data_IF_883676505486
#
_entry.id   IF_883676505486
#
_cell.length_a   1.000
_cell.length_b   1.000
_cell.length_c   1.000
_cell.angle_alpha   90.00
_cell.angle_beta   90.00
_cell.angle_gamma   90.00
#
_symmetry.space_group_name_H-M   'P 1'
#
loop_
_entity.id
_entity.type
_entity.pdbx_description
1 polymer ?
#
# COMPACT_ATOMS: atom_id res chain seq x y z
N UNK A 1 -11.87 -53.07 19.02
CA UNK A 1 -11.24 -52.15 18.73
C UNK A 1 -10.90 -51.06 17.43
N UNK A 2 -11.63 -51.68 16.22
CA UNK A 2 -11.45 -50.43 14.88
C UNK A 2 -12.41 -49.56 14.74
N UNK A 3 -13.53 -49.15 16.14
CA UNK A 3 -14.36 -47.76 16.06
C UNK A 3 -13.65 -46.96 16.94
N UNK A 4 -12.80 -46.99 17.74
CA UNK A 4 -12.16 -46.14 18.68
C UNK A 4 -11.41 -45.46 17.83
N UNK A 5 -10.38 -46.13 17.04
CA UNK A 5 -9.63 -45.69 16.09
C UNK A 5 -10.25 -44.35 14.98
N UNK A 6 -11.73 -44.64 14.68
CA UNK A 6 -12.09 -44.05 13.79
C UNK A 6 -12.32 -42.32 14.26
N UNK A 7 -13.15 -42.58 15.56
CA UNK A 7 -13.43 -41.18 15.75
C UNK A 7 -12.79 -40.93 16.81
N UNK A 8 -11.26 -41.06 16.70
CA UNK A 8 -10.02 -39.96 17.26
C UNK A 8 -9.24 -39.57 16.23
N UNK A 9 -9.51 -39.84 14.86
CA UNK A 9 -9.15 -39.71 13.86
C UNK A 9 -9.99 -38.10 13.51
N UNK A 10 -11.30 -37.98 13.31
CA UNK A 10 -12.24 -37.22 13.38
C UNK A 10 -11.66 -36.03 14.22
N UNK A 11 -11.29 -36.50 15.48
CA UNK A 11 -10.91 -34.84 16.54
C UNK A 11 -9.79 -34.67 16.37
N UNK A 12 -8.91 -34.72 15.32
CA UNK A 12 -7.77 -34.12 14.99
C UNK A 12 -7.86 -33.80 13.62
N UNK A 13 -8.63 -33.62 12.84
CA UNK A 13 -8.54 -32.41 11.88
C UNK A 13 -8.93 -31.51 12.25
N UNK A 14 -8.37 -30.34 11.24
CA UNK A 14 -8.05 -29.13 11.54
C UNK A 14 -9.65 -28.55 11.31
N UNK A 15 -10.34 -28.21 12.73
CA UNK A 15 -11.85 -27.78 12.50
C UNK A 15 -11.69 -26.30 11.28
N UNK A 16 -12.20 -27.48 10.22
CA UNK A 16 -12.73 -26.30 9.06
C UNK A 16 -14.12 -25.22 9.78
N UNK A 17 -13.78 -24.23 9.98
CA UNK A 17 -14.18 -22.90 10.17
C UNK A 17 -15.83 -23.30 9.43
N UNK A 18 -16.66 -23.86 10.54
CA UNK A 18 -17.66 -24.16 10.02
C UNK A 18 -18.40 -22.80 9.10
N UNK A 19 -19.20 -23.51 7.92
CA UNK A 19 -20.04 -22.36 7.33
C UNK A 19 -20.98 -21.03 8.55
N UNK A 20 -21.18 -20.30 8.33
CA UNK A 20 -22.29 -19.19 9.05
C UNK A 20 -22.90 -19.29 8.28
N UNK A 21 -24.31 -19.09 8.49
CA UNK A 21 -26.13 -19.27 7.67
C UNK A 21 -25.27 -17.85 7.32
N UNK A 22 -25.98 -18.07 5.60
CA UNK A 22 -25.89 -16.85 4.63
C UNK A 22 -24.36 -16.81 4.07
N UNK A 23 -23.67 -17.42 4.54
CA UNK A 23 -22.11 -16.96 3.72
C UNK A 23 -22.66 -17.07 2.31
N UNK A 24 -22.54 -18.11 1.52
CA UNK A 24 -22.89 -18.36 0.03
C UNK A 24 -23.88 -17.02 -0.61
N UNK A 25 -24.64 -17.14 -0.07
CA UNK A 25 -25.74 -15.79 -0.31
C UNK A 25 -25.03 -14.51 -0.27
N UNK A 26 -24.31 -14.20 0.84
CA UNK A 26 -23.88 -12.75 1.05
C UNK A 26 -22.28 -13.13 -0.05
N UNK A 27 -21.72 -13.89 0.13
CA UNK A 27 -20.59 -14.13 -1.04
C UNK A 27 -20.97 -13.84 -2.62
N UNK A 28 -22.11 -13.65 -3.09
CA UNK A 28 -22.22 -14.01 -4.20
C UNK A 28 -22.93 -12.44 -4.26
N UNK A 29 -23.45 -11.85 -3.67
CA UNK A 29 -23.88 -10.33 -3.39
C UNK A 29 -22.20 -9.42 -3.30
N UNK A 30 -21.87 -9.78 -2.21
CA UNK A 30 -20.17 -8.97 -2.00
C UNK A 30 -19.73 -8.84 -3.65
N UNK A 31 -19.85 -10.56 -3.49
CA UNK A 31 -18.72 -10.50 -5.34
C UNK A 31 -19.03 -9.51 -6.65
N UNK A 32 -20.75 -9.53 -7.10
CA UNK A 32 -21.15 -8.59 -7.69
C UNK A 32 -21.49 -7.05 -7.32
N UNK A 33 -21.28 -6.84 -5.94
CA UNK A 33 -21.39 -5.54 -5.83
C UNK A 33 -19.88 -4.78 -5.75
N UNK A 34 -19.08 -5.67 -5.11
CA UNK A 34 -17.80 -5.14 -5.67
C UNK A 34 -16.95 -5.25 -7.28
N UNK A 35 -17.81 -6.37 -8.38
CA UNK A 35 -17.21 -6.44 -9.82
C UNK A 35 -17.71 -4.86 -10.11
N UNK A 36 -19.08 -4.67 -9.81
CA UNK A 36 -19.86 -3.75 -10.31
C UNK A 36 -18.86 -2.36 -10.28
N UNK A 37 -18.72 -2.14 -8.95
CA UNK A 37 -17.79 -0.90 -8.29
C UNK A 37 -16.40 -0.85 -8.73
N UNK A 38 -15.28 -1.76 -9.22
CA UNK A 38 -14.12 -1.93 -9.49
C UNK A 38 -14.10 -2.06 -10.93
N UNK A 39 -15.01 -2.36 -11.86
CA UNK A 39 -15.04 -2.21 -13.44
C UNK A 39 -15.73 -1.20 -13.84
N UNK A 40 -16.05 0.33 -12.64
CA UNK A 40 -16.09 1.41 -13.26
C UNK A 40 -14.93 1.80 -13.89
N UNK A 41 -13.84 1.46 -13.23
CA UNK A 41 -12.00 2.22 -13.46
C UNK A 41 -11.35 1.33 -14.55
N UNK A 42 -10.37 2.02 -15.16
CA UNK A 42 -9.61 1.13 -16.28
C UNK A 42 -8.82 -0.04 -15.73
N UNK A 43 -8.11 0.20 -14.43
CA UNK A 43 -7.41 -0.72 -13.50
C UNK A 43 -8.32 -1.54 -13.47
N UNK A 44 -9.16 -1.38 -12.55
CA UNK A 44 -10.27 -2.22 -12.35
C UNK A 44 -10.70 -3.38 -12.87
N UNK A 45 -11.34 -3.02 -14.78
CA UNK A 45 -11.20 -3.69 -16.26
C UNK A 45 -10.12 -4.61 -16.46
N UNK A 46 -9.26 -4.25 -16.10
CA UNK A 46 -7.64 -4.69 -16.48
C UNK A 46 -7.46 -6.07 -15.10
N UNK A 47 -7.88 -5.94 -14.11
CA UNK A 47 -7.77 -6.91 -13.45
C UNK A 47 -8.34 -7.63 -13.90
N UNK A 48 -10.53 -7.80 -13.52
CA UNK A 48 -11.00 -8.99 -13.91
C UNK A 48 -10.94 -9.08 -15.71
N UNK A 49 -10.19 -8.89 -16.53
CA UNK A 49 -9.77 -9.44 -17.49
C UNK A 49 -8.61 -10.17 -17.34
N UNK A 50 -7.96 -10.13 -16.88
CA UNK A 50 -6.54 -10.73 -16.34
C UNK A 50 -7.03 -12.02 -15.34
N UNK A 51 -8.32 -11.91 -14.52
CA UNK A 51 -8.52 -12.85 -13.65
C UNK A 51 -9.55 -14.26 -14.36
N UNK A 52 -10.28 -13.70 -15.73
CA UNK A 52 -10.96 -14.39 -16.65
C UNK A 52 -10.04 -15.47 -17.37
N UNK A 53 -9.18 -14.70 -17.81
CA UNK A 53 -7.87 -15.73 -17.97
C UNK A 53 -7.13 -16.47 -17.75
N UNK A 54 -6.91 -16.06 -16.33
CA UNK A 54 -6.00 -16.80 -15.45
C UNK A 54 -6.78 -17.94 -15.10
N UNK A 55 -8.07 -18.54 -15.75
CA UNK A 55 -8.78 -19.65 -15.54
C UNK A 55 -9.87 -20.04 -14.17
N UNK A 56 -10.51 -21.06 -14.28
CA UNK A 56 -11.57 -20.94 -13.45
C UNK A 56 -11.37 -20.89 -12.41
N UNK A 57 -10.34 -20.60 -11.84
CA UNK A 57 -9.91 -20.00 -10.12
C UNK A 57 -11.19 -19.30 -9.15
N UNK A 58 -11.16 -17.91 -10.55
CA UNK A 58 -12.32 -17.09 -10.15
C UNK A 58 -13.19 -17.27 -9.85
N UNK A 59 -13.68 -18.25 -10.95
CA UNK A 59 -15.11 -18.48 -11.10
C UNK A 59 -15.96 -19.12 -9.40
N UNK A 60 -14.82 -19.62 -8.71
CA UNK A 60 -15.17 -20.90 -7.74
C UNK A 60 -14.47 -19.34 -6.45
N UNK A 61 -14.13 -18.39 -6.64
CA UNK A 61 -13.83 -17.48 -5.63
C UNK A 61 -14.60 -17.18 -4.41
N UNK A 62 -14.41 -17.25 -3.33
CA UNK A 62 -15.67 -17.28 -2.22
C UNK A 62 -15.14 -15.24 -1.52
N UNK A 63 -16.23 -14.59 -1.16
CA UNK A 63 -15.93 -13.65 -0.24
C UNK A 63 -16.48 -13.93 0.98
N UNK A 64 -16.01 -14.36 2.24
CA UNK A 64 -16.07 -14.13 3.17
C UNK A 64 -16.35 -13.37 4.40
N UNK A 65 -16.95 -13.90 5.28
CA UNK A 65 -16.39 -12.60 6.82
C UNK A 65 -16.08 -13.34 8.13
N UNK A 66 -15.09 -12.96 8.32
CA UNK A 66 -14.31 -14.01 9.71
C UNK A 66 -13.66 -12.75 10.64
N UNK A 67 -13.40 -13.13 11.85
CA UNK A 67 -12.58 -12.56 12.64
C UNK A 67 -11.28 -13.01 12.41
N UNK A 68 -10.23 -12.06 12.26
CA UNK A 68 -8.40 -12.34 12.44
C UNK A 68 -8.16 -11.49 13.59
N UNK A 69 -7.29 -12.14 14.25
CA UNK A 69 -6.67 -11.30 15.62
C UNK A 69 -5.39 -10.45 14.69
N UNK A 70 -4.95 -10.37 13.35
CA UNK A 70 -4.08 -10.24 12.56
C UNK A 70 -4.52 -8.79 12.21
N UNK A 71 -3.52 -7.47 11.94
CA UNK A 71 -3.63 -6.39 11.93
C UNK A 71 -3.80 -6.21 10.34
N UNK A 72 -4.73 -6.95 9.16
CA UNK A 72 -5.07 -6.52 8.29
C UNK A 72 -6.79 -6.76 7.99
N UNK A 73 -7.14 -5.48 6.91
CA UNK A 73 -8.39 -5.22 6.61
C UNK A 73 -8.93 -6.77 6.29
N UNK A 74 -8.59 -7.52 5.28
CA UNK A 74 -8.77 -8.54 4.77
C UNK A 74 -7.31 -9.46 4.00
N UNK A 75 -7.88 -10.56 3.73
CA UNK A 75 -6.75 -11.69 3.02
C UNK A 75 -7.19 -12.66 2.27
N UNK A 76 -6.63 -12.83 1.21
CA UNK A 76 -6.98 -13.86 0.65
C UNK A 76 -6.31 -15.55 0.84
N UNK A 77 -7.31 -16.25 1.28
CA UNK A 77 -6.66 -17.80 1.23
C UNK A 77 -6.65 -18.58 0.00
N UNK A 78 -5.56 -19.03 -0.55
CA UNK A 78 -5.52 -19.94 -1.55
C UNK A 78 -5.96 -21.09 -1.54
N UNK A 79 -6.54 -22.25 0.29
CA UNK A 79 -6.65 -23.30 0.35
C UNK A 79 -7.86 -23.42 0.29
N UNK A 80 -8.74 -21.91 0.80
CA UNK A 80 -10.22 -21.97 0.59
C UNK A 80 -10.90 -21.44 -1.18
N UNK A 81 -9.49 -20.82 -1.85
CA UNK A 81 -10.07 -19.85 -2.46
C UNK A 81 -11.11 -18.89 -2.11
N UNK A 82 -10.73 -17.67 -1.23
CA UNK A 82 -11.70 -17.12 -0.37
C UNK A 82 -11.00 -15.86 -0.24
N UNK A 83 -11.45 -14.65 -0.72
CA UNK A 83 -11.13 -13.55 0.05
C UNK A 83 -11.98 -13.57 1.32
N UNK A 84 -10.96 -13.14 2.75
CA UNK A 84 -12.19 -13.09 3.84
C UNK A 84 -11.90 -11.17 4.09
N UNK A 85 -12.90 -10.81 4.55
CA UNK A 85 -12.57 -9.74 5.16
C UNK A 85 -12.82 -9.41 6.81
N UNK A 86 -12.11 -9.01 7.48
CA UNK A 86 -11.86 -8.78 8.85
C UNK A 86 -12.72 -8.59 9.73
N UNK A 87 -14.15 -9.35 10.21
CA UNK A 87 -14.71 -8.17 11.14
C UNK A 87 -14.65 -7.35 11.70
N UNK A 88 -13.40 -7.58 12.87
CA UNK A 88 -13.38 -6.96 13.73
C UNK A 88 -13.02 -5.34 13.22
N UNK A 89 -12.62 -5.21 11.89
CA UNK A 89 -12.24 -3.92 11.21
C UNK A 89 -13.79 -3.16 10.29
N UNK A 90 -14.68 -4.28 10.16
CA UNK A 90 -16.17 -4.02 10.09
C UNK A 90 -16.69 -3.48 11.01
N UNK A 91 -16.74 -4.26 12.33
CA UNK A 91 -17.26 -3.70 13.45
C UNK A 91 -16.60 -2.29 14.08
N UNK A 92 -15.76 -2.13 13.43
CA UNK A 92 -15.31 -0.75 14.13
C UNK A 92 -15.23 0.60 13.23
N UNK A 93 -15.54 0.06 12.13
CA UNK A 93 -15.97 1.01 10.64
C UNK A 93 -17.60 1.75 11.03
N UNK A 94 -18.12 0.73 11.50
CA UNK A 94 -19.69 0.89 11.58
C UNK A 94 -19.76 0.94 13.22
N UNK A 95 -18.68 1.67 14.14
CA UNK A 95 -18.93 1.57 15.31
C UNK A 95 -19.43 0.70 16.47
N UNK A 96 -19.65 -0.56 15.76
CA UNK A 96 -20.56 -1.61 16.39
C UNK A 96 -19.86 -2.27 17.31
N UNK A 97 -20.44 -2.70 18.16
CA UNK A 97 -20.28 -3.50 19.80
C UNK A 97 -21.06 -4.85 20.07
N UNK A 98 -19.91 -5.27 20.19
CA UNK A 98 -21.00 -7.06 20.83
C UNK A 98 -21.57 -7.81 19.77
N UNK A 99 -21.29 -7.70 18.32
CA UNK A 99 -21.09 -8.87 16.95
C UNK A 99 -20.15 -10.01 17.26
N UNK A 100 -20.90 -10.81 16.99
CA UNK A 100 -19.85 -12.15 16.43
C UNK A 100 -20.21 -12.14 14.61
N UNK A 101 -19.10 -13.03 14.64
CA UNK A 101 -19.11 -12.78 12.72
C UNK A 101 -20.06 -13.45 12.49
N UNK A 102 -21.17 -14.59 13.09
CA UNK A 102 -22.08 -14.63 11.88
C UNK A 102 -23.43 -13.42 12.64
N UNK A 103 -23.33 -13.01 12.98
CA UNK A 103 -24.34 -11.69 12.99
C UNK A 103 -23.66 -10.48 12.33
N UNK A 104 -22.60 -10.79 12.08
CA UNK A 104 -22.17 -10.04 10.77
C UNK A 104 -22.98 -9.99 9.58
N UNK A 105 -22.26 -11.51 9.22
CA UNK A 105 -22.56 -11.88 8.29
C UNK A 105 -24.08 -11.84 7.77
N UNK A 106 -25.28 -12.03 9.02
CA UNK A 106 -26.75 -11.88 8.95
C UNK A 106 -26.77 -10.29 8.45
N UNK A 107 -26.32 -9.54 9.25
CA UNK A 107 -26.44 -7.88 9.05
C UNK A 107 -26.07 -7.56 7.44
N UNK A 108 -24.91 -7.73 7.04
CA UNK A 108 -24.55 -7.63 5.89
C UNK A 108 -25.25 -8.24 4.63
N UNK A 109 -25.65 -9.62 5.25
CA UNK A 109 -26.83 -10.24 4.21
C UNK A 109 -28.01 -9.70 4.02
N UNK A 110 -28.56 -9.07 4.81
CA UNK A 110 -30.12 -8.72 4.92
C UNK A 110 -30.27 -7.00 4.52
N UNK A 111 -29.51 -6.23 4.96
CA UNK A 111 -29.14 -4.92 4.81
C UNK A 111 -28.60 -4.39 3.60
N UNK A 112 -29.24 -3.73 2.50
CA UNK A 112 -28.19 -3.81 1.62
C UNK A 112 -27.79 -2.20 1.66
N UNK A 113 -27.96 -1.52 2.75
CA UNK A 113 -27.49 0.15 2.87
C UNK A 113 -25.91 -0.15 3.86
N UNK A 114 -25.91 -0.83 4.37
CA UNK A 114 -24.63 -1.40 5.04
C UNK A 114 -23.61 -1.79 4.30
N UNK A 115 -23.83 -3.14 3.79
CA UNK A 115 -23.50 -3.56 2.59
C UNK A 115 -22.81 -2.61 1.72
N UNK A 116 -23.31 -1.91 1.47
CA UNK A 116 -23.43 -1.18 0.07
C UNK A 116 -22.31 -0.29 0.59
N UNK A 117 -22.49 0.79 2.05
CA UNK A 117 -21.61 1.80 2.55
C UNK A 117 -20.03 0.78 2.95
N UNK A 118 -20.14 -0.71 3.29
CA UNK A 118 -18.92 -1.28 2.91
C UNK A 118 -17.98 -1.61 1.93
N UNK A 119 -18.73 -1.62 0.59
CA UNK A 119 -18.51 -2.08 -0.57
C UNK A 119 -18.08 -1.12 -1.15
N UNK A 120 -18.52 0.22 -1.04
CA UNK A 120 -17.76 1.59 -1.31
C UNK A 120 -16.49 2.33 -0.55
N UNK A 121 -16.36 1.79 0.80
CA UNK A 121 -15.49 1.76 1.33
C UNK A 121 -14.06 0.94 1.13
N UNK A 122 -14.31 -0.58 1.26
CA UNK A 122 -13.57 -1.77 1.11
C UNK A 122 -13.05 -2.25 0.00
N UNK A 123 -13.62 -1.32 -1.54
CA UNK A 123 -13.39 -1.95 -2.55
C UNK A 123 -11.49 -1.75 -3.17
N UNK A 124 -10.86 -1.19 -2.96
CA UNK A 124 -9.84 -1.06 -2.97
C UNK A 124 -8.93 -2.19 -2.11
N UNK A 125 -9.21 -2.37 -0.81
CA UNK A 125 -8.66 -3.57 0.03
C UNK A 125 -9.20 -4.81 -1.12
N UNK A 126 -10.65 -4.86 -1.47
CA UNK A 126 -10.57 -6.14 -2.29
C UNK A 126 -10.06 -6.27 -3.46
N UNK A 127 -9.50 -5.27 -3.96
CA UNK A 127 -9.10 -5.62 -5.13
C UNK A 127 -7.02 -5.60 -4.94
N UNK A 128 -7.12 -5.21 -3.98
CA UNK A 128 -5.91 -6.22 -3.46
C UNK A 128 -6.02 -6.97 -3.49
N UNK A 129 -6.83 -7.70 -2.94
CA UNK A 129 -6.66 -9.81 -2.33
C UNK A 129 -7.33 -10.40 -4.17
N UNK A 130 -7.79 -9.46 -4.67
CA UNK A 130 -8.30 -9.80 -5.75
C UNK A 130 -7.13 -10.29 -7.03
N UNK A 131 -5.64 -9.38 -6.56
CA UNK A 131 -4.25 -9.28 -7.44
C UNK A 131 -4.24 -10.58 -6.45
N UNK A 132 -3.51 -11.03 -5.18
CA UNK A 132 -3.49 -11.79 -4.26
C UNK A 132 -4.21 -13.25 -5.20
N UNK A 133 -5.34 -13.19 -5.24
CA UNK A 133 -5.92 -14.05 -5.86
C UNK A 133 -5.50 -14.37 -7.35
N UNK A 134 -4.99 -13.45 -8.17
CA UNK A 134 -4.75 -13.75 -9.73
C UNK A 134 -2.82 -14.23 -9.63
N UNK A 135 -2.55 -13.60 -9.19
CA UNK A 135 -1.09 -14.40 -8.53
C UNK A 135 -0.79 -15.70 -8.65
N UNK A 136 -1.90 -16.41 -7.35
CA UNK A 136 -2.12 -18.05 -7.34
C UNK A 136 -2.53 -18.62 -8.50
N UNK A 137 -3.38 -18.10 -9.22
CA UNK A 137 -3.58 -18.82 -10.62
C UNK A 137 -2.38 -18.67 -11.50
N UNK A 138 -1.61 -17.45 -11.59
CA UNK A 138 -0.45 -17.55 -12.42
C UNK A 138 0.68 -18.18 -12.28
N UNK A 139 0.95 -18.28 -10.75
CA UNK A 139 2.06 -18.89 -10.05
C UNK A 139 1.80 -19.61 -9.15
N UNK A 140 1.54 -20.72 -9.32
CA UNK A 140 0.66 -21.71 -8.05
C UNK A 140 2.08 -22.46 -7.57
N UNK A 141 3.50 -22.72 -8.40
CA UNK A 141 4.11 -23.43 -8.06
C UNK A 141 4.64 -22.42 -6.82
N UNK A 142 4.76 -21.22 -6.92
CA UNK A 142 5.56 -20.22 -6.19
C UNK A 142 5.16 -20.30 -4.54
N UNK A 143 3.93 -19.83 -4.24
CA UNK A 143 3.35 -20.73 -3.01
C UNK A 143 3.58 -21.91 -2.55
N UNK A 144 3.69 -23.25 -3.79
CA UNK A 144 3.62 -24.30 -2.89
C UNK A 144 5.22 -24.73 -2.53
N UNK A 145 6.10 -24.09 -3.38
CA UNK A 145 7.29 -24.86 -3.00
C UNK A 145 8.29 -23.81 -2.01
N UNK A 146 7.96 -22.29 -2.07
CA UNK A 146 8.60 -21.18 -1.41
C UNK A 146 8.63 -21.29 -0.01
N UNK A 147 7.37 -21.99 0.44
CA UNK A 147 7.10 -22.52 1.77
C UNK A 147 6.92 -20.85 2.50
N UNK A 148 6.47 -19.55 1.26
CA UNK A 148 6.44 -18.19 1.84
C UNK A 148 5.74 -17.36 0.79
N UNK A 149 4.80 -16.28 1.31
CA UNK A 149 4.65 -15.38 0.93
C UNK A 149 5.69 -14.57 0.18
N UNK A 150 5.78 -14.65 -1.48
CA UNK A 150 6.82 -13.71 -2.05
C UNK A 150 6.05 -12.01 -2.13
N UNK A 151 7.06 -11.15 -1.05
CA UNK A 151 7.30 -9.84 -1.10
C UNK A 151 6.64 -9.25 -2.22
N UNK A 152 7.72 -9.47 -3.27
CA UNK A 152 7.51 -8.96 -4.39
C UNK A 152 5.66 -9.03 -4.93
N UNK A 153 5.30 -9.84 -4.61
CA UNK A 153 3.57 -10.01 -4.80
C UNK A 153 2.67 -8.50 -4.19
N UNK A 154 3.33 -8.02 -2.97
CA UNK A 154 2.85 -6.65 -2.36
C UNK A 154 2.86 -5.82 -3.19
N UNK A 155 3.94 -5.77 -3.99
CA UNK A 155 4.61 -4.72 -4.87
C UNK A 155 3.21 -4.54 -6.14
N UNK A 156 3.11 -5.50 -6.33
CA UNK A 156 1.81 -5.72 -7.64
C UNK A 156 0.08 -5.04 -6.96
N UNK A 157 0.19 -5.56 -5.91
CA UNK A 157 -1.28 -5.54 -5.43
C UNK A 157 -1.16 -4.26 -4.91
N UNK A 158 -0.46 -3.45 -3.98
CA UNK A 158 -0.08 -1.93 -4.11
C UNK A 158 -0.42 -1.19 -4.57
N UNK A 159 0.14 -1.99 -6.28
CA UNK A 159 0.29 -0.55 -7.07
C UNK A 159 -1.00 -0.94 -8.08
N UNK A 160 -1.80 -1.67 -8.29
CA UNK A 160 -2.71 -1.76 -8.55
C UNK A 160 -3.78 -1.28 -7.97
N UNK A 161 -3.54 -1.58 -6.46
CA UNK A 161 -4.65 -0.82 -5.96
C UNK A 161 -4.74 0.17 -5.96
N UNK A 162 -3.17 1.11 -5.88
CA UNK A 162 -3.27 2.57 -6.05
C UNK A 162 -3.30 3.54 -7.43
N UNK A 163 -3.13 2.63 -8.54
CA UNK A 163 -3.85 2.63 -9.45
C UNK A 163 -5.22 3.15 -10.10
N UNK A 164 -5.81 2.01 -9.09
CA UNK A 164 -7.71 2.42 -9.14
C UNK A 164 -7.95 3.17 -8.53
N UNK A 165 -7.39 3.57 -7.09
CA UNK A 165 -7.67 4.60 -6.21
C UNK A 165 -7.31 5.99 -7.08
N UNK A 166 -6.35 6.10 -7.55
CA UNK A 166 -6.34 7.54 -8.32
C UNK A 166 -7.32 7.16 -9.43
N UNK A 167 -7.48 6.26 -10.14
CA UNK A 167 -8.72 6.46 -11.40
C UNK A 167 -9.79 6.92 -10.79
N UNK A 168 -10.56 6.45 -9.15
CA UNK A 168 -11.60 7.03 -8.86
C UNK A 168 -11.57 8.04 -8.38
N UNK A 169 -10.48 8.69 -7.72
CA UNK A 169 -10.58 9.92 -7.47
C UNK A 169 -10.47 11.13 -8.35
N UNK A 170 -9.68 10.37 -9.40
CA UNK A 170 -9.90 11.98 -10.80
C UNK A 170 -11.55 11.66 -10.92
N UNK A 171 -11.76 10.67 -10.72
CA UNK A 171 -13.43 10.53 -11.62
C UNK A 171 -14.29 11.56 -10.50
N UNK A 172 -14.06 11.45 -8.94
CA UNK A 172 -15.00 11.88 -7.55
C UNK A 172 -13.71 12.04 -6.82
N UNK A 173 -13.20 13.53 -7.19
CA UNK A 173 -12.27 14.10 -5.70
C UNK A 173 -12.85 14.39 -4.61
N UNK A 174 -14.05 14.25 -4.07
CA UNK A 174 -14.57 14.90 -3.06
C UNK A 174 -14.08 14.67 -1.94
N UNK A 175 -13.80 12.76 -2.15
CA UNK A 175 -13.34 12.22 -0.61
C UNK A 175 -11.97 12.51 -0.60
N UNK A 176 -10.78 12.56 -1.44
CA UNK A 176 -9.79 12.93 -1.43
C UNK A 176 -9.61 14.36 -0.55
N UNK A 177 -10.33 15.45 -1.22
CA UNK A 177 -10.33 16.49 -0.64
C UNK A 177 -10.77 16.63 0.87
N UNK A 178 -11.94 15.76 1.19
CA UNK A 178 -12.22 15.68 2.44
C UNK A 178 -10.98 15.50 3.48
N UNK A 179 -10.28 14.28 2.47
CA UNK A 179 -8.98 13.77 3.83
C UNK A 179 -8.23 14.89 3.99
N UNK A 180 -7.44 15.35 3.14
CA UNK A 180 -6.63 16.30 2.46
C UNK A 180 -7.09 17.59 3.79
N UNK A 181 -8.57 18.18 3.69
CA UNK A 181 -8.49 18.77 4.59
C UNK A 181 -8.38 18.47 6.30
N UNK A 182 -8.84 17.47 6.37
CA UNK A 182 -8.69 16.43 7.80
C UNK A 182 -10.45 16.55 8.21
N UNK A 183 -11.41 16.59 7.17
CA UNK A 183 -12.51 17.08 8.22
C UNK A 183 -13.39 15.60 7.94
N UNK A 184 -12.65 14.57 6.86
CA UNK A 184 -13.26 13.15 6.86
C UNK A 184 -12.38 11.74 7.18
N UNK A 185 -12.20 11.02 7.80
CA UNK A 185 -11.64 9.96 8.16
C UNK A 185 -12.38 8.81 8.34
N UNK A 186 -11.92 7.69 7.95
CA UNK A 186 -12.50 5.96 8.96
C UNK A 186 -11.39 5.35 8.34
N UNK A 187 -11.40 4.69 9.14
CA UNK A 187 -10.59 3.66 9.17
C UNK A 187 -9.53 2.74 7.51
N UNK A 188 -10.94 2.66 6.67
CA UNK A 188 -10.49 2.38 5.17
C UNK A 188 -9.81 3.41 4.62
N UNK A 189 -10.70 4.26 4.82
CA UNK A 189 -10.35 6.13 3.93
C UNK A 189 -9.00 5.90 4.17
N UNK A 190 -8.57 5.98 5.59
CA UNK A 190 -7.06 6.34 6.00
C UNK A 190 -5.97 5.24 5.94
N UNK A 191 -5.95 4.27 5.74
CA UNK A 191 -5.32 2.68 4.88
C UNK A 191 -4.81 3.25 3.73
N UNK A 192 -6.14 3.43 2.62
CA UNK A 192 -6.26 3.63 1.40
C UNK A 192 -5.57 5.13 0.94
N UNK A 193 -5.23 6.59 1.51
CA UNK A 193 -4.98 7.25 1.30
C UNK A 193 -3.61 7.49 1.60
N UNK A 194 -3.22 6.69 3.27
CA UNK A 194 -1.95 6.48 3.94
C UNK A 194 -0.93 5.99 2.73
N UNK A 195 -1.88 4.97 1.61
CA UNK A 195 -1.00 4.06 0.78
C UNK A 195 -0.65 4.75 -0.15
N UNK A 196 -1.91 5.69 -0.98
CA UNK A 196 -1.71 6.16 -2.24
C UNK A 196 -1.07 7.68 -1.90
N UNK A 197 -1.05 8.35 -0.92
CA UNK A 197 0.06 9.80 -1.01
C UNK A 197 1.25 9.05 -0.86
N UNK A 198 1.85 8.43 -0.17
CA UNK A 198 2.84 7.38 -0.47
C UNK A 198 3.52 7.46 -1.70
N UNK A 199 2.95 6.50 -2.34
CA UNK A 199 3.00 5.77 -3.47
C UNK A 199 3.93 6.91 -4.19
N UNK A 200 3.40 8.31 -4.68
CA UNK A 200 3.73 8.69 -5.67
C UNK A 200 5.14 9.74 -5.32
N UNK A 201 5.45 9.76 -3.96
CA UNK A 201 6.00 11.03 -3.57
C UNK A 201 8.39 10.02 -3.88
N UNK A 202 7.85 8.87 -3.36
CA UNK A 202 9.58 8.27 -3.58
C UNK A 202 8.91 6.29 -3.92
N UNK A 203 9.41 5.79 -4.59
CA UNK A 203 9.13 4.75 -5.24
C UNK A 203 10.05 3.67 -3.99
N UNK A 204 11.48 4.07 -3.67
CA UNK A 204 12.43 3.28 -2.70
C UNK A 204 12.01 3.18 -1.63
N UNK A 205 11.39 4.54 -0.79
CA UNK A 205 11.08 4.79 0.41
C UNK A 205 9.62 3.65 0.36
N UNK A 206 8.87 3.57 -0.34
CA UNK A 206 7.26 2.67 -0.58
C UNK A 206 7.73 1.22 -0.88
N UNK A 207 8.51 0.82 -1.49
CA UNK A 207 9.21 -0.33 -1.50
C UNK A 207 9.86 -0.95 0.13
N UNK A 208 10.93 -0.07 0.76
CA UNK A 208 11.18 -0.18 1.86
C UNK A 208 10.21 -0.21 2.97
N UNK A 209 8.98 1.13 2.83
CA UNK A 209 7.92 0.61 3.59
C UNK A 209 6.78 -1.31 3.48
N UNK A 210 6.20 -1.36 2.65
CA UNK A 210 6.24 -2.77 2.09
C UNK A 210 6.92 -3.97 2.39
N UNK A 211 8.26 -3.98 2.36
CA UNK A 211 9.53 -4.84 2.88
C UNK A 211 9.00 -5.05 4.44
N UNK A 212 9.38 -3.70 4.95
CA UNK A 212 9.33 -3.49 6.69
C UNK A 212 8.11 -4.19 7.00
N UNK A 213 7.03 -3.95 6.77
CA UNK A 213 5.69 -4.42 6.98
C UNK A 213 5.23 -5.80 7.10
N UNK A 214 6.37 -6.38 6.02
CA UNK A 214 5.88 -7.76 5.44
C UNK A 214 6.73 -8.45 6.10
N UNK A 215 7.89 -8.29 5.99
CA UNK A 215 9.13 -9.15 6.45
C UNK A 215 9.27 -8.63 8.11
N UNK A 216 9.44 -7.56 8.83
CA UNK A 216 9.58 -7.42 10.29
C UNK A 216 8.49 -7.54 11.00
N UNK A 217 7.28 -6.98 10.67
CA UNK A 217 6.07 -6.79 11.51
C UNK A 217 5.23 -8.08 11.49
N UNK A 218 5.10 -8.45 10.27
CA UNK A 218 3.78 -9.75 9.68
C UNK A 218 4.87 -10.99 10.43
N UNK A 219 6.03 -11.00 9.21
CA UNK A 219 6.66 -12.22 9.11
C UNK A 219 6.19 -13.17 7.97
N UNK A 220 6.86 -14.49 7.59
CA UNK A 220 6.36 -15.06 6.67
C UNK A 220 6.07 -14.65 5.53
N UNK A 221 7.05 -13.09 5.36
CA UNK A 221 7.24 -13.36 3.67
C UNK A 221 8.99 -13.43 3.53
N UNK A 222 9.00 -13.15 2.19
CA UNK A 222 10.76 -13.72 1.38
C UNK A 222 10.55 -13.49 0.15
N UNK A 223 11.72 -13.21 -0.55
CA UNK A 223 11.92 -12.44 -1.75
C UNK A 223 11.94 -13.82 -2.72
N UNK A 224 11.46 -13.42 -3.82
CA UNK A 224 11.76 -14.54 -4.97
C UNK A 224 12.94 -15.23 -4.92
N UNK A 225 13.99 -14.20 -4.33
CA UNK A 225 15.68 -14.42 -4.41
C UNK A 225 15.58 -15.41 -3.82
N UNK A 226 15.53 -15.13 -2.69
CA UNK A 226 15.39 -16.00 -1.67
C UNK A 226 14.80 -17.82 -1.61
N UNK A 227 13.56 -17.80 -2.22
CA UNK A 227 13.03 -18.87 -2.60
C UNK A 227 13.74 -19.52 -3.62
N UNK A 228 13.68 -19.40 -4.40
CA UNK A 228 14.86 -19.53 -4.81
C UNK A 228 16.14 -20.39 -4.80
N UNK A 229 16.57 -19.66 -3.60
CA UNK A 229 17.92 -20.13 -2.96
C UNK A 229 17.68 -21.59 -1.97
N UNK A 230 16.78 -21.35 -1.32
CA UNK A 230 15.89 -22.05 -0.53
C UNK A 230 16.00 -23.48 -1.30
N UNK A 231 15.19 -23.78 -2.58
CA UNK A 231 14.64 -24.75 -3.29
C UNK A 231 15.90 -25.08 -4.09
N UNK A 232 16.64 -24.46 -4.45
CA UNK A 232 18.08 -25.04 -4.79
C UNK A 232 18.91 -25.60 -3.96
N UNK A 233 18.85 -25.28 -2.85
CA UNK A 233 19.63 -26.14 -1.29
C UNK A 233 18.47 -27.25 -1.13
N UNK A 234 17.80 -27.28 -0.98
CA UNK A 234 16.59 -28.55 -0.69
C UNK A 234 16.88 -29.26 -2.15
N UNK A 235 17.19 -29.18 -3.46
CA UNK A 235 17.00 -30.24 -4.37
C UNK A 235 18.64 -30.37 -4.44
N UNK A 236 19.71 -29.47 -3.52
CA UNK A 236 20.97 -30.48 -3.31
C UNK A 236 20.76 -31.31 -2.43
N UNK A 237 20.30 -31.15 -1.53
CA UNK A 237 20.14 -32.24 -0.30
C UNK A 237 19.47 -33.43 -0.45
N UNK A 238 18.30 -33.27 -1.53
CA UNK A 238 17.67 -34.43 -1.74
C UNK A 238 17.92 -35.20 -3.23
N UNK A 239 19.36 -34.34 -3.64
CA UNK A 239 19.86 -35.69 -4.80
C UNK A 239 20.64 -36.34 -3.96
N UNK A 240 21.50 -36.20 -2.64
CA UNK A 240 22.15 -37.04 -1.37
C UNK A 240 21.29 -37.90 -0.99
N UNK A 241 20.47 -37.82 -0.75
CA UNK A 241 19.15 -38.37 -0.08
C UNK A 241 18.85 -39.55 -1.32
N UNK A 242 18.12 -39.18 -2.43
CA UNK A 242 17.10 -39.86 -4.01
C UNK A 242 18.87 -41.31 -4.56
N UNK A 243 19.60 -40.40 -4.52
CA UNK A 243 20.63 -41.43 -4.81
C UNK A 243 21.40 -42.79 -3.77
N UNK A 244 21.23 -41.83 -2.50
CA UNK A 244 21.57 -43.35 -1.33
C UNK A 244 20.02 -44.22 -1.22
N UNK A 245 19.01 -43.41 -1.46
CA UNK A 245 17.20 -44.53 -1.49
C UNK A 245 16.75 -44.99 -2.68
N UNK A 246 17.55 -44.72 -3.96
CA UNK A 246 17.25 -45.30 -5.15
C UNK A 246 16.17 -44.96 -5.52
N UNK A 247 15.46 -43.55 -4.58
CA UNK A 247 14.11 -42.98 -5.32
C UNK A 247 14.85 -41.78 -6.48
N UNK A 248 15.29 -42.24 -7.45
CA UNK A 248 15.56 -41.10 -8.49
C UNK A 248 14.32 -40.56 -9.02
N UNK A 249 13.32 -40.88 -9.33
CA UNK A 249 12.17 -40.16 -9.51
C UNK A 249 11.40 -38.71 -8.77
N UNK A 250 11.45 -38.79 -7.44
CA UNK A 250 11.35 -37.73 -6.72
C UNK A 250 11.94 -36.54 -7.05
N UNK A 251 13.54 -37.06 -7.38
CA UNK A 251 14.80 -35.78 -7.59
C UNK A 251 14.11 -35.70 -8.93
N UNK A 252 13.75 -36.17 -9.88
CA UNK A 252 13.41 -35.51 -11.44
C UNK A 252 11.84 -34.58 -11.45
N UNK A 253 11.02 -34.95 -10.55
CA UNK A 253 10.33 -34.44 -9.86
C UNK A 253 10.76 -33.19 -9.69
N UNK A 254 11.34 -33.14 -8.51
CA UNK A 254 11.99 -31.88 -7.63
C UNK A 254 12.71 -30.22 -8.65
N UNK A 255 13.76 -31.71 -9.71
CA UNK A 255 14.02 -30.73 -10.89
C UNK A 255 13.52 -29.78 -12.02
N UNK A 256 12.04 -30.66 -12.44
CA UNK A 256 11.44 -30.06 -12.83
C UNK A 256 10.28 -28.96 -12.00
N UNK A 257 10.17 -29.25 -11.25
CA UNK A 257 9.73 -28.09 -10.28
C UNK A 257 10.01 -26.76 -10.26
N UNK A 258 11.91 -26.93 -9.48
CA UNK A 258 12.64 -25.93 -9.92
C UNK A 258 12.69 -25.45 -11.36
N UNK A 259 12.55 -26.30 -12.36
CA UNK A 259 12.43 -25.37 -13.92
C UNK A 259 11.19 -24.51 -13.85
N UNK A 260 10.17 -25.15 -13.51
CA UNK A 260 9.15 -23.91 -13.40
C UNK A 260 8.92 -22.63 -12.53
N UNK A 261 9.50 -23.08 -11.29
CA UNK A 261 9.76 -21.72 -10.39
C UNK A 261 10.75 -20.79 -10.92
N UNK A 262 11.55 -21.20 -12.02
CA UNK A 262 12.50 -20.06 -12.72
C UNK A 262 11.25 -19.87 -13.51
N UNK A 263 11.05 -20.40 -14.47
CA UNK A 263 9.69 -20.06 -15.15
C UNK A 263 9.62 -18.51 -15.01
N UNK A 264 8.92 -18.85 -14.02
CA UNK A 264 7.71 -18.19 -13.36
C UNK A 264 8.53 -16.91 -12.82
N UNK A 265 9.61 -17.17 -12.35
CA UNK A 265 10.34 -15.94 -11.94
C UNK A 265 10.15 -14.99 -12.48
N UNK A 266 10.75 -15.26 -14.01
CA UNK A 266 11.70 -14.45 -14.64
C UNK A 266 10.42 -14.15 -15.83
N UNK A 267 9.04 -14.55 -15.89
CA UNK A 267 7.99 -13.79 -16.16
C UNK A 267 7.23 -12.72 -15.47
N UNK A 268 7.77 -13.21 -13.87
CA UNK A 268 6.83 -12.04 -13.00
C UNK A 268 8.08 -11.00 -13.22
N UNK A 269 9.27 -10.93 -13.28
CA UNK A 269 10.64 -10.14 -13.28
C UNK A 269 10.48 -9.51 -14.37
N UNK A 270 10.34 -9.73 -15.09
CA UNK A 270 10.02 -8.92 -16.29
C UNK A 270 8.49 -8.08 -16.48
N UNK A 271 7.46 -8.66 -16.00
CA UNK A 271 6.30 -7.88 -15.70
C UNK A 271 7.16 -6.71 -14.44
N UNK A 272 7.52 -7.09 -13.37
CA UNK A 272 7.96 -5.75 -12.41
C UNK A 272 8.67 -5.07 -13.19
N UNK A 273 9.09 -5.11 -14.12
CA UNK A 273 10.86 -4.35 -14.90
C UNK A 273 9.77 -3.70 -16.19
N UNK A 274 9.04 -3.56 -16.66
CA UNK A 274 7.98 -3.37 -17.76
C UNK A 274 7.31 -1.99 -16.84
N UNK A 275 6.64 -2.90 -16.18
CA UNK A 275 5.52 -2.00 -14.73
C UNK A 275 6.30 -0.59 -14.59
N UNK A 276 7.73 -1.01 -13.68
CA UNK A 276 8.41 0.29 -13.51
C UNK A 276 9.42 1.00 -14.07
N UNK A 277 9.29 0.10 -15.69
CA UNK A 277 10.07 1.03 -16.02
C UNK A 277 9.19 2.05 -16.96
N UNK A 278 8.28 1.57 -17.14
CA UNK A 278 6.70 1.88 -18.16
C UNK A 278 5.71 2.86 -17.53
N UNK A 279 5.15 1.70 -16.71
CA UNK A 279 3.57 2.15 -16.23
C UNK A 279 3.76 3.54 -15.00
N UNK A 280 4.86 2.78 -13.71
CA UNK A 280 4.89 3.84 -12.97
C UNK A 280 5.19 5.12 -13.17
N UNK A 281 6.19 5.50 -13.81
CA UNK A 281 6.88 7.18 -14.29
C UNK A 281 5.58 7.80 -14.72
N UNK A 282 4.58 7.58 -15.51
CA UNK A 282 3.51 7.84 -16.00
C UNK A 282 2.70 8.15 -14.94
N UNK A 283 2.27 7.12 -14.55
CA UNK A 283 1.27 7.12 -13.45
C UNK A 283 1.87 8.00 -12.11
N UNK A 284 3.04 8.11 -11.61
CA UNK A 284 3.86 8.55 -10.35
C UNK A 284 3.40 10.04 -10.84
N UNK A 285 3.69 10.37 -12.09
CA UNK A 285 3.69 12.15 -12.41
C UNK A 285 2.20 12.52 -12.70
N UNK A 286 1.07 12.00 -12.95
CA UNK A 286 -0.21 12.14 -13.18
C UNK A 286 -0.79 12.14 -11.91
N UNK A 287 -0.69 11.20 -10.66
CA UNK A 287 -0.79 11.25 -9.29
C UNK A 287 -0.21 12.28 -8.91
N UNK A 288 0.74 12.80 -8.17
CA UNK A 288 1.90 14.07 -7.61
C UNK A 288 1.07 14.79 -8.39
N UNK A 289 0.95 15.18 -9.72
CA UNK A 289 0.16 16.63 -10.36
C UNK A 289 -0.96 16.89 -9.53
N UNK A 290 -1.83 15.63 -9.96
CA UNK A 290 -3.57 15.46 -9.67
C UNK A 290 -3.37 15.73 -7.79
N UNK A 291 -2.64 15.07 -7.10
CA UNK A 291 -2.74 15.15 -5.67
C UNK A 291 -2.52 16.48 -5.03
N UNK A 292 -1.13 17.02 -5.89
CA UNK A 292 -0.46 18.53 -5.85
C UNK A 292 -1.31 19.46 -5.94
N UNK A 293 -2.26 19.38 -7.17
CA UNK A 293 -3.04 20.44 -7.32
C UNK A 293 -4.20 20.24 -6.39
N UNK A 294 -4.77 19.23 -5.81
CA UNK A 294 -6.13 18.97 -4.93
C UNK A 294 -5.51 19.73 -3.71
N UNK A 295 -4.24 19.53 -3.36
CA UNK A 295 -4.02 20.17 -2.21
C UNK A 295 -3.22 21.69 -1.85
N UNK A 296 -3.30 22.24 -3.29
CA UNK A 296 -2.84 23.40 -3.56
C UNK A 296 -4.39 24.11 -3.25
N UNK A 297 -5.26 23.89 -4.03
CA UNK A 297 -6.64 24.33 -3.37
C UNK A 297 -7.36 24.21 -2.23
N UNK A 298 -7.03 23.24 -1.94
CA UNK A 298 -7.31 23.12 -0.06
C UNK A 298 -6.40 24.13 0.81
N UNK A 299 -5.41 24.57 0.37
CA UNK A 299 -4.26 25.05 1.02
C UNK A 299 -3.99 24.24 1.88
N UNK A 300 -3.59 23.27 1.31
CA UNK A 300 -2.53 22.25 2.51
C UNK A 300 -0.89 22.24 1.96
N UNK A 301 -0.31 23.53 2.22
CA UNK A 301 0.56 23.40 1.17
C UNK A 301 2.19 22.73 1.28
N UNK A 302 2.16 22.68 2.50
CA UNK A 302 3.45 21.24 2.48
C UNK A 302 2.74 20.05 1.46
N UNK A 303 1.54 19.28 1.84
CA UNK A 303 1.11 18.23 0.79
C UNK A 303 1.52 19.02 -0.88
N UNK A 304 1.13 20.05 -1.17
CA UNK A 304 0.93 20.64 -2.27
C UNK A 304 2.23 21.17 -2.77
N UNK A 305 3.43 21.45 -2.12
CA UNK A 305 4.93 21.53 -2.09
C UNK A 305 5.69 20.13 -1.97
N UNK A 306 5.30 19.05 -1.50
CA UNK A 306 5.86 17.55 -1.61
C UNK A 306 5.51 16.89 -3.37
N UNK A 307 4.31 17.10 -3.25
CA UNK A 307 3.97 16.36 -4.56
C UNK A 307 4.47 17.10 -5.65
N UNK A 308 4.46 18.63 -6.08
CA UNK A 308 4.50 19.19 -7.05
C UNK A 308 6.38 19.68 -6.77
N UNK A 309 7.03 19.29 -6.10
CA UNK A 309 8.51 19.64 -6.02
C UNK A 309 8.84 17.91 -6.77
N UNK A 310 8.28 16.91 -6.11
CA UNK A 310 8.82 15.66 -6.45
C UNK A 310 8.49 15.52 -8.39
N UNK A 311 7.27 15.92 -8.38
CA UNK A 311 6.76 15.73 -9.95
C UNK A 311 7.89 16.55 -10.67
N UNK A 312 8.27 17.73 -10.45
CA UNK A 312 8.86 18.64 -11.25
C UNK A 312 10.51 18.00 -11.59
N UNK A 313 11.25 17.46 -10.16
CA UNK A 313 12.24 16.91 -9.72
C UNK A 313 12.56 15.50 -10.98
N UNK A 314 11.22 14.58 -10.90
CA UNK A 314 11.29 13.28 -11.19
C UNK A 314 11.22 13.39 -12.96
N UNK A 315 10.37 14.38 -13.39
CA UNK A 315 9.63 14.94 -14.52
C UNK A 315 10.61 14.67 -15.78
N UNK A 316 11.76 14.74 -15.43
CA UNK A 316 12.24 13.96 -16.78
C UNK A 316 12.38 13.14 -17.37
N UNK A 317 12.13 12.09 -16.62
CA UNK A 317 11.95 10.47 -16.41
C UNK A 317 10.13 9.85 -16.67
N UNK A 318 9.43 10.99 -16.97
CA UNK A 318 8.27 10.55 -16.90
C UNK A 318 7.60 10.49 -18.36
N UNK A 319 8.48 11.16 -19.49
CA UNK A 319 7.93 10.73 -20.65
C UNK A 319 6.57 11.64 -20.90
N UNK A 320 6.60 12.89 -19.74
CA UNK A 320 5.49 13.85 -20.61
C UNK A 320 5.62 14.84 -21.43
N UNK A 321 4.42 15.28 -22.17
CA UNK A 321 4.62 16.65 -22.92
C UNK A 321 5.01 17.60 -22.41
N UNK A 322 5.32 18.11 -23.27
CA UNK A 322 6.09 19.91 -23.39
C UNK A 322 5.36 20.78 -22.61
N UNK A 323 3.83 20.38 -23.02
CA UNK A 323 2.75 21.08 -22.36
C UNK A 323 2.43 20.78 -21.03
N UNK A 324 2.35 19.88 -20.90
CA UNK A 324 2.24 19.33 -19.15
C UNK A 324 3.88 19.60 -18.16
N UNK A 325 4.84 18.93 -19.04
CA UNK A 325 6.16 20.08 -18.59
C UNK A 325 6.06 21.57 -17.87
N UNK A 326 5.67 22.17 -18.85
CA UNK A 326 5.14 23.64 -18.49
C UNK A 326 4.15 23.71 -17.60
N UNK A 327 3.29 23.40 -17.72
CA UNK A 327 2.08 23.13 -16.85
C UNK A 327 2.54 22.94 -15.21
N UNK A 328 3.40 21.62 -15.22
CA UNK A 328 3.79 21.21 -13.74
C UNK A 328 4.48 22.36 -13.17
N UNK A 329 5.66 22.52 -13.74
CA UNK A 329 6.85 23.65 -13.68
C UNK A 329 5.77 24.93 -13.16
N UNK A 330 4.78 25.94 -13.87
CA UNK A 330 4.42 26.66 -13.70
C UNK A 330 3.40 26.32 -12.43
N UNK A 331 2.68 25.19 -12.08
CA UNK A 331 2.31 24.98 -10.96
C UNK A 331 3.17 24.66 -9.83
N UNK A 332 4.27 24.25 -9.69
CA UNK A 332 4.84 24.34 -8.83
C UNK A 332 5.37 25.56 -8.10
N UNK A 333 5.60 26.61 -9.32
CA UNK A 333 6.23 27.97 -9.12
C UNK A 333 4.81 28.86 -8.36
N UNK A 334 3.69 28.38 -8.17
CA UNK A 334 2.55 28.90 -7.82
C UNK A 334 1.91 28.51 -6.64
N UNK A 335 2.55 27.00 -6.19
CA UNK A 335 3.15 26.52 -5.10
C UNK A 335 3.97 26.84 -4.33
N UNK A 336 5.17 27.54 -4.51
CA UNK A 336 5.86 27.96 -3.76
C UNK A 336 5.47 29.54 -3.59
N UNK A 337 5.51 30.16 -4.56
CA UNK A 337 4.81 31.73 -4.40
C UNK A 337 3.59 32.27 -3.32
N UNK A 338 2.37 30.82 -3.26
CA UNK A 338 1.46 30.95 -2.76
C UNK A 338 1.65 30.13 -1.13
N UNK A 339 2.64 29.37 -1.06
CA UNK A 339 3.02 29.38 0.17
C UNK A 339 3.69 30.22 1.15
N UNK A 340 4.78 30.68 0.34
CA UNK A 340 5.67 32.12 0.96
C UNK A 340 4.85 33.25 1.29
N UNK A 341 3.94 33.60 0.90
CA UNK A 341 2.78 34.52 0.96
C UNK A 341 1.83 34.02 2.28
N UNK A 342 1.49 32.80 2.53
CA UNK A 342 0.46 32.17 3.49
C UNK A 342 1.24 32.04 4.72
N UNK A 343 2.76 32.12 4.57
CA UNK A 343 3.42 32.09 5.42
C UNK A 343 4.17 33.51 6.45
N UNK A 344 3.81 34.22 5.29
CA UNK A 344 4.20 35.87 5.53
C UNK A 344 2.64 36.55 5.99
N UNK A 345 1.59 35.64 5.92
CA UNK A 345 0.45 36.98 6.38
C UNK A 345 -0.07 36.10 7.41
N UNK A 346 0.38 34.43 7.77
CA UNK A 346 0.01 33.90 9.08
C UNK A 346 0.89 33.08 9.60
N UNK A 347 1.85 33.38 9.59
CA UNK A 347 3.04 32.75 10.47
C UNK A 347 3.16 33.12 11.90
N UNK A 348 2.90 34.55 12.18
CA UNK A 348 3.26 34.74 13.80
C UNK A 348 1.63 33.99 14.45
N UNK A 349 1.01 33.20 13.85
CA UNK A 349 -0.13 32.72 14.32
C UNK A 349 -0.25 31.07 14.42
N UNK A 350 0.60 30.79 13.54
CA UNK A 350 1.10 29.03 13.91
C UNK A 350 1.78 28.57 14.92
N UNK A 351 1.25 27.27 15.30
CA UNK A 351 2.30 26.99 16.21
C UNK A 351 2.99 26.76 15.90
N UNK A 352 4.27 26.51 16.92
CA UNK A 352 6.06 25.69 16.66
C UNK A 352 6.23 24.74 15.18
N UNK A 353 5.31 23.67 15.50
CA UNK A 353 4.87 22.89 14.60
C UNK A 353 3.93 22.81 13.40
N UNK A 354 3.13 23.52 13.21
CA UNK A 354 2.61 23.89 11.91
C UNK A 354 4.06 24.82 10.92
N UNK A 355 4.17 25.81 12.01
CA UNK A 355 5.07 26.91 11.10
C UNK A 355 6.26 26.25 10.28
N UNK A 356 6.75 25.47 11.29
CA UNK A 356 8.57 24.39 11.06
C UNK A 356 8.04 23.43 9.90
N UNK A 357 6.86 22.88 9.38
CA UNK A 357 6.59 22.30 8.39
C UNK A 357 6.15 22.75 7.33
N UNK A 358 5.89 23.74 7.09
CA UNK A 358 5.61 24.71 6.31
C UNK A 358 6.23 25.10 5.55
N UNK A 359 8.02 25.75 6.70
CA UNK A 359 8.96 26.26 6.12
C UNK A 359 9.64 25.22 5.81
N UNK A 360 9.78 23.69 6.53
CA UNK A 360 10.59 22.93 5.72
C UNK A 360 10.20 22.42 4.36
N UNK A 361 9.22 22.46 4.09
CA UNK A 361 8.06 21.75 2.96
C UNK A 361 8.86 22.96 1.88
N UNK A 362 8.74 23.99 2.02
CA UNK A 362 9.07 24.87 1.12
C UNK A 362 10.65 24.90 1.08
N UNK A 363 11.54 25.13 1.71
CA UNK A 363 13.25 24.69 1.60
C UNK A 363 13.19 23.33 0.72
N UNK A 364 12.57 22.25 1.18
CA UNK A 364 12.70 20.95 0.33
C UNK A 364 12.14 21.34 -1.39
N UNK A 365 11.12 21.94 -1.28
CA UNK A 365 10.60 22.16 -2.78
C UNK A 365 12.02 23.30 -3.47
N UNK A 366 12.29 23.99 -2.93
CA UNK A 366 12.89 24.72 -3.58
C UNK A 366 13.94 24.38 -3.98
N UNK A 367 14.60 23.75 -3.03
CA UNK A 367 16.40 22.55 -3.07
C UNK A 367 15.80 21.51 -4.26
N UNK A 368 14.60 20.49 -4.11
CA UNK A 368 14.28 19.95 -5.24
C UNK A 368 14.11 20.32 -6.88
N UNK A 369 13.54 22.06 -6.58
CA UNK A 369 13.32 22.33 -8.15
C UNK A 369 14.69 23.00 -8.76
N UNK A 370 15.30 23.03 -7.90
CA UNK A 370 16.77 24.70 -8.09
C UNK A 370 16.19 25.77 -7.93
N UNK A 371 14.81 26.29 -6.99
CA UNK A 371 14.64 27.78 -7.01
C UNK A 371 15.42 28.52 -5.79
N UNK A 372 15.25 29.34 -5.88
CA UNK A 372 15.84 29.87 -4.60
C UNK A 372 15.07 30.49 -3.14
N UNK A 373 14.99 29.82 -2.44
CA UNK A 373 14.39 30.48 -0.44
C UNK A 373 14.18 31.27 -0.68
N UNK A 374 12.74 31.92 -0.46
CA UNK A 374 12.20 33.36 -0.34
C UNK A 374 13.19 34.24 0.89
N UNK A 375 14.25 35.14 0.21
CA UNK A 375 15.37 35.88 1.37
C UNK A 375 14.63 36.59 2.08
N UNK A 376 13.39 36.98 2.44
CA UNK A 376 12.58 37.37 3.30
C UNK A 376 12.18 36.46 4.38
N UNK A 377 11.85 35.63 3.73
CA UNK A 377 11.56 34.53 5.10
C UNK A 377 12.92 33.13 5.82
N UNK A 378 14.07 33.86 5.40
CA UNK A 378 15.36 33.56 5.69
C UNK A 378 15.15 33.71 7.17
N UNK A 379 14.74 34.89 7.67
CA UNK A 379 15.09 35.15 9.53
C UNK A 379 14.21 34.41 10.28
N UNK A 380 13.10 34.28 9.82
CA UNK A 380 11.73 33.67 9.94
C UNK A 380 12.58 31.87 10.24
N UNK A 381 12.52 31.71 9.72
CA UNK A 381 13.96 30.18 9.26
C UNK A 381 14.66 29.67 10.52
N UNK A 382 15.61 30.60 10.60
CA UNK A 382 16.34 30.87 11.38
C UNK A 382 15.87 31.14 13.08
N UNK A 383 14.55 31.60 13.39
CA UNK A 383 14.17 31.78 14.86
C UNK A 383 13.57 30.54 14.98
N UNK A 384 12.78 29.76 13.54
CA UNK A 384 11.78 28.60 13.73
C UNK A 384 12.21 27.42 14.40
N UNK A 385 13.75 27.11 13.60
CA UNK A 385 14.38 26.12 13.67
C UNK A 385 14.57 25.37 14.51
N UNK A 386 15.70 26.13 15.68
CA UNK A 386 15.60 25.80 17.09
C UNK A 386 14.85 25.45 17.74
N UNK A 387 13.76 26.06 17.80
CA UNK A 387 12.10 25.98 18.80
C UNK A 387 11.71 24.58 18.29
N UNK A 388 11.95 24.48 16.64
CA UNK A 388 11.20 23.27 15.95
C UNK A 388 11.99 21.95 16.54
N UNK A 389 13.37 21.68 16.95
CA UNK A 389 13.89 21.12 17.25
C UNK A 389 14.11 20.46 18.78
N UNK A 390 13.45 21.77 19.70
CA UNK A 390 13.26 21.55 20.95
C UNK A 390 11.87 20.87 20.93
N UNK A 391 10.98 21.08 20.56
CA UNK A 391 9.44 20.59 20.00
C UNK A 391 9.90 18.93 20.04
N UNK A 392 10.48 18.49 18.76
CA UNK A 392 10.76 17.34 18.43
C UNK A 392 11.45 16.63 19.35
N UNK A 393 12.48 17.01 19.92
CA UNK A 393 13.60 16.11 21.04
C UNK A 393 12.34 15.94 21.72
N UNK A 394 11.33 17.00 22.40
CA UNK A 394 10.45 16.33 23.40
C UNK A 394 9.63 15.34 22.86
N UNK A 395 8.44 15.67 21.99
CA UNK A 395 8.16 14.62 21.12
C UNK A 395 8.63 13.43 21.21
N UNK A 396 9.82 13.11 20.53
CA UNK A 396 10.30 12.05 20.42
C UNK A 396 10.69 11.48 21.78
N UNK A 397 11.21 12.13 22.79
CA UNK A 397 11.59 11.52 24.06
C UNK A 397 10.14 10.88 24.63
N UNK A 398 8.84 11.47 24.71
CA UNK A 398 7.42 11.37 25.09
C UNK A 398 7.01 9.98 24.05
N UNK A 399 7.11 10.14 23.17
CA UNK A 399 6.44 8.56 22.38
C UNK A 399 6.51 7.91 22.58
N UNK A 400 5.57 6.81 22.46
CA UNK A 400 5.58 5.52 22.36
C UNK A 400 5.38 4.55 21.49
N UNK A 401 4.58 5.40 20.45
CA UNK A 401 4.15 4.59 19.30
C UNK A 401 5.26 4.47 17.96
N UNK A 402 5.76 3.45 17.78
CA UNK A 402 6.58 3.52 16.93
C UNK A 402 6.72 4.42 15.90
N UNK A 403 5.65 4.50 15.16
CA UNK A 403 5.63 5.09 13.33
C UNK A 403 5.39 6.33 13.83
N UNK A 404 5.01 7.25 14.82
CA UNK A 404 5.09 8.57 15.52
C UNK A 404 6.34 8.81 16.09
N UNK A 405 7.16 7.80 16.41
CA UNK A 405 8.25 8.13 17.12
C UNK A 405 9.10 8.29 16.04
N UNK A 406 9.26 7.65 15.23
CA UNK A 406 9.93 7.21 13.57
C UNK A 406 9.73 8.72 13.06
N UNK A 407 8.70 9.38 13.03
CA UNK A 407 8.07 10.91 12.30
C UNK A 407 8.78 11.91 13.19
N UNK A 408 9.05 11.67 14.89
CA UNK A 408 9.81 13.01 15.20
C UNK A 408 10.61 12.84 15.03
N UNK A 409 11.66 11.54 15.09
CA UNK A 409 13.14 11.20 14.55
C UNK A 409 13.34 12.04 13.85
N UNK A 410 12.25 11.76 12.46
CA UNK A 410 12.78 12.25 11.11
C UNK A 410 13.12 13.71 10.91
N UNK A 411 12.28 14.36 11.39
CA UNK A 411 11.62 15.89 12.06
C UNK A 411 12.93 16.32 12.72
N UNK A 412 13.16 15.91 13.75
CA UNK A 412 14.20 16.24 14.97
C UNK A 412 15.97 16.41 13.94
N UNK A 413 16.20 15.22 13.20
CA UNK A 413 16.96 15.07 12.36
C UNK A 413 17.00 16.06 11.80
N UNK A 414 16.23 16.19 10.52
CA UNK A 414 15.82 17.61 9.81
C UNK A 414 16.57 18.86 10.06
N UNK A 415 15.78 19.07 11.17
CA UNK A 415 15.79 20.55 11.58
C UNK A 415 17.56 20.35 12.52
N UNK A 416 17.86 19.06 13.06
CA UNK A 416 19.59 19.40 13.64
C UNK A 416 20.23 19.48 12.58
N UNK A 417 20.14 18.91 11.69
CA UNK A 417 21.26 19.15 10.84
C UNK A 417 20.90 20.89 9.85
N UNK A 418 19.77 21.25 9.72
CA UNK A 418 19.55 22.77 9.20
C UNK A 418 20.31 23.11 10.16
N UNK A 419 20.49 22.98 11.54
CA UNK A 419 21.36 24.35 12.42
C UNK A 419 23.12 24.30 12.73
N UNK A 420 23.36 23.80 10.99
CA UNK A 420 25.04 23.67 11.47
C UNK A 420 25.22 24.74 10.90
N UNK A 421 26.61 25.49 11.15
CA UNK A 421 26.95 27.02 11.19
C UNK A 421 27.28 27.24 9.47
N UNK A 422 26.21 27.75 9.32
CA UNK A 422 26.17 29.10 7.80
C UNK A 422 27.21 29.57 7.94
N UNK A 423 28.72 28.86 7.14
CA UNK A 423 29.52 29.63 7.15
C UNK A 423 30.99 28.62 6.71
N UNK A 424 31.16 28.60 5.60
CA UNK A 424 32.25 27.67 5.01
C UNK A 424 31.83 27.60 3.04
N UNK A 425 32.07 29.00 2.73
CA UNK A 425 32.30 28.74 1.47
C UNK A 425 33.68 28.51 0.91
N UNK A 426 34.22 27.56 -0.09
CA UNK A 426 35.10 27.25 -1.26
C UNK A 426 36.84 26.64 -0.19
N UNK A 427 36.71 25.39 -0.88
CA UNK A 427 37.90 24.82 -2.04
C UNK A 427 37.40 23.44 -2.69
#
# INVERSE_FOLDING_TARGET
MKIAFFALALAFSPSMAAAYPHDAQLSAKLKKEFEAVISSSAAGRELYARLEKAGPGYAALKVLVRRDPADCFAWFDPSANAVYFNSRFILKFFETRGFKDPKVVEVLWSNKEVRAELVRRADPVYLHELVHALQCYLYPEYRRDAGANPLEFEYEAYLTEDMYVHERMKADPGPLKDFILGVYTDIYTANIFGSYLSLSLDPARYRERIRRFYEEQLGGYLSLEKAETIKKNGLADSKIFAYASGNIGGYTDDTASLARLRAQKAEFSRFLEDFYAVRWPAFSADALLFVGTLALEQKNYPLALDCLAVADANSPGYGLSAEALAALRTKGALAVLETASFIRDTGGKMSVEVLSQHLKALEKACAATGRPFPGDLAGLRVETYPKAMAYYAKKYAAETDRPRRDYYKENLDYFSAGSGPAGGGRR
#
